data_IF_385227961065
#
_entry.id   IF_385227961065
#
_cell.length_a   1.000
_cell.length_b   1.000
_cell.length_c   1.000
_cell.angle_alpha   90.00
_cell.angle_beta   90.00
_cell.angle_gamma   90.00
#
_symmetry.space_group_name_H-M   'P 1'
#
loop_
_entity.id
_entity.type
_entity.pdbx_description
1 polymer ?
#
# COMPACT_ATOMS: atom_id res chain seq x y z
N UNK A 1 2.92 7.13 -13.30
CA UNK A 1 4.41 8.06 -13.28
C UNK A 1 5.35 7.61 -12.88
N UNK A 2 6.56 7.84 -13.46
CA UNK A 2 7.83 6.75 -13.06
C UNK A 2 8.59 7.41 -11.64
N UNK A 3 7.46 7.18 -10.24
CA UNK A 3 7.39 7.31 -9.24
C UNK A 3 9.03 6.50 -8.37
N UNK A 4 10.05 7.48 -7.82
CA UNK A 4 11.48 6.28 -7.59
C UNK A 4 11.10 5.06 -6.46
N UNK A 5 9.71 4.98 -5.99
CA UNK A 5 9.36 3.93 -5.04
C UNK A 5 8.93 2.56 -6.17
N UNK A 6 8.61 2.87 -7.70
CA UNK A 6 8.11 2.06 -8.04
C UNK A 6 9.47 1.25 -9.13
N UNK A 7 10.53 1.87 -9.04
CA UNK A 7 11.53 1.39 -9.43
C UNK A 7 12.59 0.55 -8.18
N UNK A 8 12.01 0.83 -7.12
CA UNK A 8 12.72 0.33 -6.29
C UNK A 8 11.59 -1.55 -5.77
N UNK A 9 10.86 -1.40 -5.81
CA UNK A 9 9.86 -2.35 -6.01
C UNK A 9 10.22 -3.72 -6.81
N UNK A 10 11.03 -3.61 -7.74
CA UNK A 10 11.67 -4.84 -9.08
C UNK A 10 11.95 -5.65 -8.31
N UNK A 11 12.23 -5.95 -6.97
CA UNK A 11 12.85 -7.29 -6.69
C UNK A 11 11.70 -7.88 -5.68
N UNK A 12 10.56 -7.24 -5.63
CA UNK A 12 8.77 -7.99 -5.17
C UNK A 12 8.46 -9.03 -5.88
N UNK A 13 8.57 -10.23 -5.78
CA UNK A 13 7.44 -11.17 -6.50
C UNK A 13 6.36 -10.74 -6.94
N UNK A 14 5.98 -10.85 -8.07
CA UNK A 14 4.57 -10.56 -8.91
C UNK A 14 3.91 -11.43 -7.71
N UNK A 15 2.26 -10.55 -7.86
CA UNK A 15 1.32 -11.05 -6.69
C UNK A 15 1.58 -10.79 -5.47
N UNK A 16 2.51 -10.43 -4.96
CA UNK A 16 3.04 -10.22 -4.16
C UNK A 16 1.35 -9.35 -2.45
N UNK A 17 1.65 -9.57 -1.68
CA UNK A 17 0.37 -8.44 -0.37
C UNK A 17 1.88 -7.68 0.13
N UNK A 18 1.16 -6.42 -0.41
CA UNK A 18 1.89 -5.00 -0.19
C UNK A 18 0.84 -4.09 0.72
N UNK A 19 1.49 -4.02 1.72
CA UNK A 19 1.13 -2.96 2.85
C UNK A 19 1.39 -1.32 2.52
N UNK A 20 0.63 -0.57 1.98
CA UNK A 20 0.95 0.84 1.41
C UNK A 20 0.72 1.83 2.94
N UNK A 21 1.62 2.33 3.73
CA UNK A 21 1.41 2.93 4.91
C UNK A 21 1.48 4.57 4.43
N UNK A 22 0.81 5.20 5.14
CA UNK A 22 0.54 6.37 5.01
C UNK A 22 0.25 7.13 3.22
N UNK A 23 -1.01 6.20 2.73
CA UNK A 23 -1.39 6.18 1.94
C UNK A 23 -2.57 7.38 1.56
N UNK A 24 -2.93 8.22 1.87
CA UNK A 24 -4.36 8.96 1.81
C UNK A 24 -4.00 9.70 0.31
N UNK A 25 -2.55 10.45 0.09
CA UNK A 25 -2.62 11.69 -0.43
C UNK A 25 -1.76 10.59 -1.59
N UNK A 26 -1.90 9.92 -1.85
CA UNK A 26 -1.07 9.16 -2.86
C UNK A 26 -2.14 7.78 -3.82
N UNK A 27 -1.96 8.08 -5.15
CA UNK A 27 -2.35 7.05 -6.38
C UNK A 27 -1.29 5.59 -6.17
N UNK A 28 -0.55 5.71 -5.00
CA UNK A 28 0.60 4.49 -4.85
C UNK A 28 0.15 3.28 -4.76
N UNK A 29 -1.20 2.76 -4.08
CA UNK A 29 -1.66 1.56 -3.72
C UNK A 29 -2.27 1.34 -5.10
N UNK A 30 -2.84 2.28 -5.99
CA UNK A 30 -3.60 1.79 -7.13
C UNK A 30 -2.60 1.61 -8.34
N UNK A 31 -1.60 2.08 -8.88
CA UNK A 31 -0.30 1.63 -9.19
C UNK A 31 0.33 0.61 -9.13
N UNK A 32 0.08 0.20 -7.46
CA UNK A 32 0.90 -1.16 -7.23
C UNK A 32 -0.51 -2.29 -7.77
N UNK A 33 -1.31 -1.96 -7.45
CA UNK A 33 -2.75 -2.54 -7.99
C UNK A 33 -2.57 -3.23 -9.47
N UNK A 34 -2.38 -1.91 -10.43
CA UNK A 34 -2.03 -2.49 -12.00
C UNK A 34 -1.03 -2.70 -12.39
N UNK A 35 -0.21 -2.81 -11.41
CA UNK A 35 1.28 -3.67 -11.77
C UNK A 35 1.14 -4.96 -11.45
N UNK A 36 -0.62 -5.41 -10.77
CA UNK A 36 -0.33 -7.28 -10.54
C UNK A 36 0.17 -7.40 -8.95
N UNK A 37 0.40 -6.14 -8.05
CA UNK A 37 0.47 -6.69 -6.76
C UNK A 37 -0.69 -6.63 -6.10
N UNK A 38 -1.08 -7.58 -4.84
CA UNK A 38 -2.21 -7.33 -3.73
C UNK A 38 -2.05 -6.27 -3.34
N UNK A 39 -2.70 -4.95 -2.63
CA UNK A 39 -2.29 -4.11 -2.06
C UNK A 39 -3.59 -3.76 -1.19
N UNK A 40 -3.08 -3.17 -0.10
CA UNK A 40 -3.83 -3.07 0.94
C UNK A 40 -3.00 -1.52 1.90
N UNK A 41 -4.09 -0.18 2.04
CA UNK A 41 -3.61 1.06 2.33
C UNK A 41 -3.81 1.00 3.58
N UNK A 42 -3.02 1.74 4.24
CA UNK A 42 -2.93 1.76 5.78
C UNK A 42 -3.00 3.56 5.74
N UNK A 43 -4.02 4.44 6.68
CA UNK A 43 -3.64 5.95 6.53
C UNK A 43 -4.58 6.19 8.35
N UNK A 44 -4.86 7.17 8.57
CA UNK A 44 -5.52 7.70 9.55
C UNK A 44 -6.17 8.58 9.49
N UNK A 45 -5.94 9.05 8.08
CA UNK A 45 -7.21 9.77 7.22
C UNK A 45 -7.55 9.13 6.33
N UNK A 46 -9.12 9.39 5.44
CA UNK A 46 -10.22 8.85 4.70
C UNK A 46 -9.12 8.73 3.64
N UNK A 47 -9.65 7.27 3.07
CA UNK A 47 -8.91 7.68 1.35
C UNK A 47 -9.62 8.05 0.25
N UNK A 48 -9.77 8.99 0.14
CA UNK A 48 -10.82 9.53 -1.22
C UNK A 48 -10.62 9.24 -2.72
N UNK A 49 -9.72 7.71 -2.96
CA UNK A 49 -9.48 7.06 -4.06
C UNK A 49 -9.82 5.80 -4.45
N UNK A 50 -11.12 5.36 -3.14
CA UNK A 50 -11.36 3.75 -2.97
C UNK A 50 -11.98 3.78 -4.15
N UNK A 51 -11.24 2.15 -4.88
CA UNK A 51 -12.29 1.34 -5.70
C UNK A 51 -12.34 -0.01 -5.46
N UNK A 52 -13.25 -0.45 -5.76
CA UNK A 52 -13.52 -1.88 -5.66
C UNK A 52 -12.22 -2.71 -4.82
N UNK A 53 -11.06 -2.80 -6.04
CA UNK A 53 -9.97 -3.77 -6.26
C UNK A 53 -8.87 -3.14 -4.93
N UNK A 54 -9.56 -2.28 -4.28
CA UNK A 54 -8.29 -1.56 -2.98
C UNK A 54 -8.94 -2.07 -1.77
N UNK A 55 -8.25 -2.38 -0.80
CA UNK A 55 -8.39 -2.57 0.28
C UNK A 55 -8.07 -1.73 1.16
N UNK A 56 -8.83 -0.62 1.88
CA UNK A 56 -8.24 0.65 3.09
C UNK A 56 -8.65 0.41 4.10
N UNK A 57 -7.60 0.39 5.40
CA UNK A 57 -8.00 0.42 6.69
C UNK A 57 -7.58 1.68 7.16
N UNK A 58 -8.46 2.43 7.61
CA UNK A 58 -8.56 3.84 8.78
C UNK A 58 -8.14 3.18 10.16
N UNK A 59 -6.53 3.51 10.36
CA UNK A 59 -5.91 3.39 11.53
C UNK A 59 -4.41 4.17 11.75
N UNK A 60 -4.39 3.99 12.92
CA UNK A 60 -2.73 4.24 13.10
C UNK A 60 -1.82 3.22 13.02
N UNK A 61 -0.89 3.46 12.36
CA UNK A 61 0.60 2.59 12.41
C UNK A 61 1.05 1.77 13.65
N UNK A 62 0.77 2.61 14.61
CA UNK A 62 1.14 2.14 16.20
C UNK A 62 -0.04 1.31 16.76
N UNK A 63 -0.87 1.23 16.36
CA UNK A 63 -1.67 0.40 16.89
C UNK A 63 -2.77 -0.71 15.55
N UNK A 64 -1.95 -1.07 14.69
CA UNK A 64 -2.66 -1.66 13.47
C UNK A 64 -3.79 -2.73 14.00
N UNK A 65 -3.67 -3.93 14.77
CA UNK A 65 -3.63 -5.05 14.97
C UNK A 65 -3.84 -5.80 13.92
N UNK A 66 -3.20 -6.07 13.04
CA UNK A 66 -2.58 -6.63 11.84
C UNK A 66 -2.12 -7.66 12.12
N UNK A 67 -2.30 -8.77 11.83
CA UNK A 67 -1.42 -10.19 11.50
C UNK A 67 -0.49 -9.94 11.49
N UNK A 68 0.66 -11.25 12.14
CA UNK A 68 2.38 -11.23 12.11
C UNK A 68 2.45 -11.83 10.56
N UNK A 69 3.56 -11.25 9.87
CA UNK A 69 3.69 -12.48 8.97
C UNK A 69 2.77 -12.47 7.52
N UNK A 70 2.18 -11.28 7.58
CA UNK A 70 0.90 -11.41 6.44
C UNK A 70 1.64 -10.78 5.11
N UNK A 71 2.37 -9.30 5.53
CA UNK A 71 2.49 -8.70 3.93
C UNK A 71 4.08 -9.28 3.50
N UNK A 72 4.07 -9.66 2.32
CA UNK A 72 5.66 -9.22 2.12
C UNK A 72 6.15 -8.35 1.83
N UNK A 73 5.42 -7.36 1.29
CA UNK A 73 6.66 -6.24 1.59
C UNK A 73 5.94 -4.90 2.48
N UNK A 74 6.38 -4.22 3.05
CA UNK A 74 5.76 -2.72 3.17
C UNK A 74 6.48 -1.48 2.49
N UNK A 75 5.59 -0.64 2.25
CA UNK A 75 6.01 0.53 1.71
C UNK A 75 5.68 1.59 2.68
N UNK A 76 6.64 2.46 3.05
CA UNK A 76 6.43 3.63 3.81
C UNK A 76 6.81 4.59 2.83
N UNK A 77 6.07 6.05 2.86
CA UNK A 77 5.87 6.95 2.12
C UNK A 77 5.05 8.00 3.20
N UNK A 78 6.31 8.74 3.74
CA UNK A 78 5.58 9.77 4.61
C UNK A 78 6.51 10.69 3.74
N UNK A 79 5.22 11.59 3.12
CA UNK A 79 5.46 13.14 2.25
C UNK A 79 5.73 14.10 3.52
#
# INVERSE_FOLDING_TARGET
MNTPVLKRIRSIKPNSLVLDVGCAESLLSHELIAKGFRAVGLDIRDYPFKSEKMMFIKRNIMDTKLPDNTFDAIIVFLL
#
